data_IF_284549041176
#
_entry.id   IF_284549041176
#
_cell.length_a   1.000
_cell.length_b   1.000
_cell.length_c   1.000
_cell.angle_alpha   90.00
_cell.angle_beta   90.00
_cell.angle_gamma   90.00
#
_symmetry.space_group_name_H-M   'P 1'
#
loop_
_entity.id
_entity.type
_entity.pdbx_description
1 polymer ?
#
# COMPACT_ATOMS: atom_id res chain seq x y z
N UNK A 1 0.42 -21.86 30.59
CA UNK A 1 0.98 -21.69 32.32
C UNK A 1 1.97 -20.62 32.15
N UNK A 2 2.00 -19.52 32.57
CA UNK A 2 2.24 -18.26 32.59
C UNK A 2 2.55 -17.72 33.69
N UNK A 3 3.67 -17.69 34.54
CA UNK A 3 4.59 -17.21 35.59
C UNK A 3 3.50 -16.01 36.04
N UNK A 4 3.33 -15.67 37.38
CA UNK A 4 2.64 -14.21 37.14
C UNK A 4 3.98 -13.07 37.67
N UNK A 5 3.46 -11.99 36.84
CA UNK A 5 4.63 -10.66 36.28
C UNK A 5 5.30 -10.42 37.87
N UNK A 6 5.22 -11.00 38.94
CA UNK A 6 6.13 -10.71 40.30
C UNK A 6 7.20 -10.65 40.56
N UNK A 7 8.15 -12.23 40.49
CA UNK A 7 8.89 -12.82 40.67
C UNK A 7 10.48 -11.69 39.76
N UNK A 8 10.48 -11.38 38.60
CA UNK A 8 10.96 -10.29 38.30
C UNK A 8 11.80 -9.04 38.33
N UNK A 9 11.41 -8.78 39.62
CA UNK A 9 11.98 -7.09 40.04
C UNK A 9 12.28 -6.53 39.16
N UNK A 10 13.66 -5.81 39.38
CA UNK A 10 14.00 -4.64 38.70
C UNK A 10 14.45 -5.06 37.12
N UNK A 11 14.63 -6.37 36.85
CA UNK A 11 14.92 -7.25 35.64
C UNK A 11 13.48 -6.76 34.81
N UNK A 12 12.68 -6.05 35.19
CA UNK A 12 11.02 -5.95 33.92
C UNK A 12 11.68 -4.89 33.20
N UNK A 13 11.66 -5.10 31.89
CA UNK A 13 11.58 -4.50 30.62
C UNK A 13 10.37 -3.92 31.13
N UNK A 14 10.00 -2.99 30.26
CA UNK A 14 9.13 -1.84 30.01
C UNK A 14 8.49 -2.48 28.29
N UNK A 15 7.31 -2.66 28.23
CA UNK A 15 7.34 -3.45 27.05
C UNK A 15 6.85 -1.77 26.10
N UNK A 16 6.83 -2.26 24.90
CA UNK A 16 6.44 -0.91 23.75
C UNK A 16 7.23 0.28 23.92
N UNK A 17 8.82 0.28 24.33
CA UNK A 17 9.16 0.90 24.34
C UNK A 17 8.87 1.99 24.81
N UNK A 18 8.10 1.58 26.27
CA UNK A 18 7.80 3.00 27.29
C UNK A 18 8.82 3.74 27.93
N UNK A 19 10.15 3.16 28.01
CA UNK A 19 11.30 3.53 28.41
C UNK A 19 12.14 4.62 27.54
N UNK A 20 11.93 3.94 26.09
CA UNK A 20 12.47 5.11 25.12
C UNK A 20 11.57 6.07 24.56
N UNK A 21 10.02 5.90 24.78
CA UNK A 21 9.56 6.86 24.67
C UNK A 21 9.16 8.26 25.52
N UNK A 22 9.95 7.87 26.80
CA UNK A 22 9.92 9.11 28.14
C UNK A 22 11.07 10.16 27.78
N UNK A 23 11.71 9.30 26.81
CA UNK A 23 13.38 10.50 26.82
C UNK A 23 13.09 11.77 26.34
N UNK A 24 14.00 12.53 26.52
CA UNK A 24 13.80 14.45 26.98
C UNK A 24 14.10 14.85 25.34
N UNK A 25 14.71 13.65 24.33
CA UNK A 25 15.37 14.21 23.20
C UNK A 25 15.47 12.88 22.31
N UNK A 26 15.48 13.39 20.67
CA UNK A 26 15.12 12.06 19.93
C UNK A 26 16.20 10.99 19.77
N UNK A 27 17.76 11.47 20.04
CA UNK A 27 19.18 10.67 20.23
C UNK A 27 18.92 9.62 21.60
N UNK A 28 18.11 10.38 22.53
CA UNK A 28 18.64 9.91 23.52
C UNK A 28 17.20 8.40 23.58
N UNK A 29 16.11 9.28 22.80
CA UNK A 29 14.96 8.13 22.51
C UNK A 29 15.80 6.96 21.51
N UNK A 30 16.47 7.00 20.65
CA UNK A 30 17.08 6.28 20.05
C UNK A 30 18.02 5.32 20.66
N UNK A 31 18.81 5.86 21.78
CA UNK A 31 19.80 4.84 22.43
C UNK A 31 18.71 4.48 23.67
N UNK A 32 17.91 4.33 23.99
CA UNK A 32 17.18 3.50 24.53
C UNK A 32 16.16 2.13 24.48
N UNK A 33 16.23 2.48 22.65
CA UNK A 33 15.30 1.11 22.21
C UNK A 33 15.76 -0.25 22.44
N UNK A 34 14.93 -0.99 23.00
CA UNK A 34 15.51 -2.33 22.98
C UNK A 34 14.27 -3.36 22.87
N UNK A 35 15.48 -4.17 22.09
CA UNK A 35 14.78 -4.99 21.51
C UNK A 35 14.46 -6.30 22.09
N UNK A 36 14.26 -6.30 23.33
CA UNK A 36 13.47 -7.35 24.48
C UNK A 36 12.46 -6.64 24.69
N UNK A 37 11.95 -5.44 24.44
CA UNK A 37 10.85 -4.85 25.11
C UNK A 37 9.71 -5.04 23.77
N UNK A 38 8.82 -5.96 24.49
CA UNK A 38 7.75 -6.53 23.17
C UNK A 38 6.74 -5.30 23.08
N UNK A 39 5.94 -5.22 21.43
CA UNK A 39 5.09 -4.21 21.55
C UNK A 39 3.70 -4.63 21.43
N UNK A 40 2.72 -3.78 21.70
CA UNK A 40 1.26 -4.31 22.06
C UNK A 40 0.70 -5.50 20.94
N UNK A 41 -0.60 -5.83 21.04
CA UNK A 41 -0.97 -6.81 20.11
C UNK A 41 -1.61 -6.27 19.06
N UNK A 42 -2.14 -4.85 19.04
CA UNK A 42 -2.53 -4.31 18.02
C UNK A 42 -1.41 -3.86 17.08
N UNK A 43 -1.99 -3.64 16.00
CA UNK A 43 -0.81 -3.36 14.67
C UNK A 43 -1.58 -2.11 14.04
N UNK A 44 -1.46 -0.78 13.93
CA UNK A 44 -1.99 0.55 13.65
C UNK A 44 -1.54 0.57 12.15
N UNK A 45 -0.65 0.53 11.59
CA UNK A 45 -0.21 0.63 9.61
C UNK A 45 -0.96 -0.21 9.29
N UNK A 46 -2.18 0.09 8.32
CA UNK A 46 -2.70 -0.53 7.54
C UNK A 46 -2.20 -1.90 6.10
N UNK A 47 -2.03 -2.69 5.66
CA UNK A 47 -1.49 -3.77 5.11
C UNK A 47 -2.54 -3.97 3.90
N UNK A 48 -1.82 -3.36 2.64
CA UNK A 48 -2.57 -3.52 1.15
C UNK A 48 -2.19 -4.77 0.19
N UNK A 49 -2.39 -5.65 0.07
CA UNK A 49 -2.04 -6.91 -0.60
C UNK A 49 -2.69 -6.88 -1.87
N UNK A 50 -1.76 -7.14 -2.94
CA UNK A 50 -2.16 -7.41 -4.34
C UNK A 50 -2.61 -8.32 -4.56
N UNK A 51 -3.76 -8.91 -5.12
CA UNK A 51 -4.13 -9.94 -5.21
C UNK A 51 -4.56 -10.34 -7.17
N UNK A 52 -3.34 -11.49 -7.03
CA UNK A 52 -3.12 -12.35 -8.43
C UNK A 52 -3.10 -14.07 -8.70
N UNK A 53 -2.33 -14.40 -9.18
CA UNK A 53 -2.87 -15.95 -9.33
C UNK A 53 -2.14 -16.96 -8.20
N UNK A 54 -1.01 -16.24 -7.35
CA UNK A 54 -0.33 -16.99 -5.99
C UNK A 54 -1.46 -16.79 -4.78
N UNK A 55 -2.69 -15.40 -4.46
CA UNK A 55 -3.64 -15.30 -3.81
C UNK A 55 -5.01 -15.34 -4.23
N UNK A 56 -5.47 -15.47 -5.41
CA UNK A 56 -6.78 -15.49 -5.88
C UNK A 56 -8.02 -16.18 -4.96
N UNK A 57 -7.55 -17.38 -4.38
CA UNK A 57 -8.44 -18.86 -4.34
C UNK A 57 -8.58 -18.26 -2.30
N UNK A 58 -9.72 -18.68 -2.30
CA UNK A 58 -10.74 -18.45 -1.39
C UNK A 58 -9.83 -19.15 0.11
N UNK A 59 -9.81 -20.18 -0.12
CA UNK A 59 -8.35 -20.70 0.93
C UNK A 59 -7.24 -19.45 1.42
N UNK A 60 -6.11 -19.25 0.45
CA UNK A 60 -5.61 -18.60 0.85
C UNK A 60 -6.16 -16.65 0.85
N UNK A 61 -7.18 -16.35 0.77
CA UNK A 61 -7.55 -15.11 0.85
C UNK A 61 -8.05 -15.51 2.34
N UNK A 62 -8.59 -16.68 3.11
CA UNK A 62 -8.84 -16.53 4.49
C UNK A 62 -7.81 -16.50 5.69
N UNK A 63 -6.19 -17.80 4.79
CA UNK A 63 -5.45 -17.22 5.10
C UNK A 63 -4.81 -15.99 5.59
N UNK A 64 -4.86 -15.33 4.23
CA UNK A 64 -4.25 -13.83 4.20
C UNK A 64 -4.97 -12.82 5.55
N UNK A 65 -6.09 -13.00 5.72
CA UNK A 65 -6.77 -12.46 6.58
C UNK A 65 -6.69 -12.56 8.20
N UNK A 66 -6.30 -14.17 7.95
CA UNK A 66 -6.25 -14.46 9.35
C UNK A 66 -4.48 -14.22 9.61
N UNK A 67 -3.76 -14.62 8.91
CA UNK A 67 -2.55 -14.97 8.92
C UNK A 67 -1.11 -14.07 9.32
N UNK A 68 -1.59 -12.77 9.47
CA UNK A 68 -1.07 -11.35 10.04
C UNK A 68 -2.12 -10.74 10.88
N UNK A 69 -3.20 -10.62 11.17
CA UNK A 69 -4.13 -9.74 11.21
C UNK A 69 -4.41 -8.70 10.43
N UNK A 70 -4.03 -8.61 9.26
CA UNK A 70 -3.52 -7.79 8.28
C UNK A 70 -4.11 -7.48 6.72
N UNK A 71 -4.47 -8.47 5.99
CA UNK A 71 -5.22 -7.98 4.73
C UNK A 71 -6.34 -7.03 5.13
N UNK A 72 -6.13 -5.61 5.19
CA UNK A 72 -7.02 -4.62 5.70
C UNK A 72 -7.62 -3.99 4.00
N UNK A 73 -6.77 -4.00 3.07
CA UNK A 73 -7.03 -3.63 1.34
C UNK A 73 -6.62 -4.97 0.81
N UNK A 74 -7.11 -5.28 -0.49
CA UNK A 74 -6.96 -6.31 -1.41
C UNK A 74 -7.02 -5.37 -2.40
N UNK A 75 -5.77 -5.10 -3.20
CA UNK A 75 -5.67 -4.54 -4.47
C UNK A 75 -5.78 -4.89 -5.25
N UNK A 76 -6.28 -4.89 -6.95
CA UNK A 76 -6.81 -5.69 -7.97
C UNK A 76 -5.92 -4.61 -8.93
N UNK A 77 -5.06 -5.12 -9.25
CA UNK A 77 -3.99 -4.19 -10.32
C UNK A 77 -5.10 -4.50 -12.08
N UNK A 78 -5.46 -3.49 -12.62
CA UNK A 78 -6.10 -3.79 -14.08
C UNK A 78 -4.73 -3.67 -14.98
N UNK A 79 -3.73 -3.31 -14.77
CA UNK A 79 -2.76 -3.39 -15.75
C UNK A 79 -2.60 -4.84 -16.41
N UNK A 80 -3.29 -5.92 -15.45
CA UNK A 80 -3.58 -7.40 -16.17
C UNK A 80 -4.46 -7.77 -15.97
N UNK A 81 -5.10 -9.00 -16.71
CA UNK A 81 -6.77 -9.80 -16.41
C UNK A 81 -7.54 -8.44 -17.37
N UNK A 82 -8.96 -9.78 -17.20
CA UNK A 82 -9.96 -8.94 -17.59
C UNK A 82 -10.45 -8.49 -16.52
N UNK A 83 -12.11 -8.02 -16.76
CA UNK A 83 -13.30 -7.63 -15.87
C UNK A 83 -13.61 -8.73 -15.16
N UNK A 84 -13.41 -9.97 -15.97
CA UNK A 84 -14.23 -11.50 -15.24
C UNK A 84 -12.94 -11.83 -14.58
N UNK A 85 -12.14 -11.75 -15.06
CA UNK A 85 -11.22 -12.48 -13.84
C UNK A 85 -10.83 -11.49 -12.50
N UNK A 86 -11.39 -10.13 -12.64
CA UNK A 86 -11.28 -9.49 -11.36
C UNK A 86 -12.40 -9.46 -10.42
N UNK A 87 -13.50 -9.87 -10.86
CA UNK A 87 -14.98 -10.07 -10.61
C UNK A 87 -15.22 -11.62 -10.25
N UNK A 88 -14.59 -12.57 -10.57
CA UNK A 88 -14.14 -13.55 -9.81
C UNK A 88 -13.19 -13.14 -8.40
N UNK A 89 -12.45 -12.64 -8.77
CA UNK A 89 -11.56 -12.50 -7.67
C UNK A 89 -12.14 -11.68 -6.17
N UNK A 90 -13.03 -10.34 -6.58
CA UNK A 90 -13.69 -9.77 -5.96
C UNK A 90 -14.84 -10.87 -5.19
N UNK A 91 -15.49 -11.81 -5.75
CA UNK A 91 -16.00 -12.31 -5.26
C UNK A 91 -15.58 -13.43 -4.12
N UNK A 92 -14.25 -13.89 -4.50
CA UNK A 92 -13.54 -14.75 -3.25
C UNK A 92 -12.99 -14.16 -2.34
N UNK A 93 -12.65 -12.58 -2.51
CA UNK A 93 -12.71 -11.83 -1.34
C UNK A 93 -13.83 -11.63 -0.73
N UNK A 94 -14.50 -11.42 -0.92
CA UNK A 94 -16.37 -11.32 -0.21
C UNK A 94 -16.60 -12.61 0.75
N UNK A 95 -16.47 -13.37 -0.70
CA UNK A 95 -16.44 -14.59 0.39
C UNK A 95 -15.87 -15.37 1.11
N UNK A 96 -14.26 -15.41 1.34
CA UNK A 96 -13.57 -14.82 2.30
C UNK A 96 -14.01 -14.14 3.56
N UNK A 97 -14.13 -13.21 3.18
CA UNK A 97 -14.53 -12.09 4.37
C UNK A 97 -15.71 -12.32 5.51
N UNK A 98 -16.40 -12.66 4.30
CA UNK A 98 -17.65 -13.26 5.00
C UNK A 98 -17.91 -14.54 5.61
N UNK A 99 -16.79 -15.33 5.43
CA UNK A 99 -16.56 -16.88 6.19
C UNK A 99 -16.37 -16.16 7.78
N UNK A 100 -16.24 -15.31 8.16
CA UNK A 100 -15.79 -14.93 9.23
C UNK A 100 -16.81 -13.98 9.99
N UNK A 101 -17.49 -13.67 9.12
CA UNK A 101 -19.33 -13.25 9.61
C UNK A 101 -20.11 -13.97 10.63
N UNK A 102 -19.81 -15.41 11.01
CA UNK A 102 -20.37 -15.33 12.16
C UNK A 102 -19.83 -15.27 13.25
N UNK A 103 -19.16 -14.83 13.44
CA UNK A 103 -18.89 -14.18 14.99
C UNK A 103 -18.02 -12.67 14.63
N UNK A 104 -19.03 -11.49 14.97
CA UNK A 104 -19.00 -10.07 14.97
C UNK A 104 -17.55 -9.43 15.44
N UNK A 105 -17.58 -10.47 16.97
CA UNK A 105 -16.03 -10.32 17.89
C UNK A 105 -14.80 -10.21 16.46
N UNK A 106 -14.63 -11.47 15.67
CA UNK A 106 -13.99 -11.66 15.24
C UNK A 106 -13.52 -11.64 13.52
N UNK A 107 -14.86 -11.00 13.06
CA UNK A 107 -15.44 -10.30 11.59
C UNK A 107 -14.26 -9.51 11.50
N UNK A 108 -13.18 -9.14 10.14
CA UNK A 108 -12.64 -8.11 9.77
C UNK A 108 -13.21 -7.92 8.38
N UNK A 109 -13.55 -6.49 8.31
CA UNK A 109 -13.70 -5.89 7.12
C UNK A 109 -12.43 -5.78 6.14
N UNK A 110 -12.46 -6.09 5.02
CA UNK A 110 -11.93 -6.20 3.99
C UNK A 110 -12.12 -5.28 2.98
N UNK A 111 -11.42 -4.22 2.76
CA UNK A 111 -11.38 -3.30 1.51
C UNK A 111 -11.14 -3.70 0.07
N UNK A 112 -11.57 -3.13 -0.96
CA UNK A 112 -11.52 -3.58 -2.02
C UNK A 112 -10.73 -2.90 -2.78
N UNK A 113 -9.46 -2.50 -3.57
CA UNK A 113 -8.89 -1.63 -4.39
C UNK A 113 -8.47 -1.45 -5.71
N UNK A 114 -9.11 -1.75 -6.88
CA UNK A 114 -9.12 -1.18 -7.84
C UNK A 114 -7.90 -0.28 -8.09
N UNK A 115 -7.10 -0.73 -8.66
CA UNK A 115 -5.63 0.45 -9.31
C UNK A 115 -5.60 0.44 -10.89
N UNK A 116 -5.70 1.26 -11.38
CA UNK A 116 -6.26 1.54 -12.67
C UNK A 116 -4.74 1.87 -13.86
N UNK A 117 -4.89 0.81 -14.37
CA UNK A 117 -4.27 1.38 -15.54
C UNK A 117 -3.16 2.53 -16.12
N UNK A 118 -2.23 3.15 -16.01
CA UNK A 118 -1.29 3.74 -16.20
C UNK A 118 -1.89 4.15 -17.87
N UNK A 119 -1.83 5.34 -17.92
CA UNK A 119 -1.66 5.44 -19.94
C UNK A 119 -0.22 4.85 -19.99
N UNK A 120 0.30 4.01 -20.48
CA UNK A 120 1.20 3.22 -20.17
C UNK A 120 1.92 3.81 -21.98
N UNK A 121 2.99 3.42 -22.71
CA UNK A 121 3.49 3.18 -23.68
C UNK A 121 4.40 1.62 -23.55
N UNK A 122 4.19 0.76 -24.18
CA UNK A 122 3.80 -0.50 -24.51
C UNK A 122 4.68 -1.19 -25.67
N UNK A 123 5.52 -2.41 -25.99
CA UNK A 123 6.46 -2.27 -27.28
C UNK A 123 4.92 -3.85 -27.60
N UNK A 124 5.38 -4.38 -28.33
CA UNK A 124 4.63 -5.47 -29.09
C UNK A 124 4.46 -6.62 -28.66
N UNK A 125 4.34 -7.69 -29.12
CA UNK A 125 5.17 -9.69 -28.71
C UNK A 125 6.01 -9.61 -30.04
N UNK A 126 7.16 -10.12 -28.86
CA UNK A 126 8.43 -10.79 -29.36
C UNK A 126 8.17 -12.01 -30.22
N UNK A 127 8.73 -11.83 -31.70
CA UNK A 127 8.66 -13.20 -32.58
C UNK A 127 9.10 -14.51 -31.74
N UNK A 128 8.66 -15.38 -32.01
CA UNK A 128 9.07 -16.83 -31.82
C UNK A 128 9.23 -17.29 -30.42
N UNK A 129 10.01 -16.61 -29.96
CA UNK A 129 10.66 -17.37 -28.22
C UNK A 129 10.18 -16.44 -27.45
N UNK A 130 9.22 -15.45 -27.85
CA UNK A 130 8.80 -14.38 -26.64
C UNK A 130 9.52 -13.47 -25.75
N UNK A 131 11.18 -13.33 -26.06
CA UNK A 131 12.62 -13.09 -25.61
C UNK A 131 13.40 -12.41 -26.95
N UNK A 132 13.96 -11.32 -26.66
CA UNK A 132 14.50 -11.00 -27.79
C UNK A 132 15.91 -10.87 -27.41
N UNK A 133 17.13 -10.72 -27.80
CA UNK A 133 18.39 -9.95 -27.09
C UNK A 133 18.81 -8.91 -27.66
N UNK A 134 18.61 -7.62 -27.15
CA UNK A 134 19.24 -6.61 -27.11
C UNK A 134 20.10 -6.33 -27.36
N UNK A 135 21.50 -5.85 -28.13
CA UNK A 135 23.08 -5.96 -27.53
C UNK A 135 23.07 -4.44 -27.99
N UNK A 136 24.49 -3.72 -27.01
CA UNK A 136 25.08 -2.40 -27.00
C UNK A 136 25.51 -2.61 -28.37
N UNK A 137 25.23 -1.28 -29.02
CA UNK A 137 25.25 -0.58 -30.32
C UNK A 137 24.75 -1.09 -31.03
N UNK A 138 23.52 -2.03 -31.23
CA UNK A 138 22.64 -2.77 -32.13
C UNK A 138 21.84 -1.27 -32.46
N UNK A 139 20.74 -1.39 -33.35
CA UNK A 139 20.22 -0.44 -33.84
C UNK A 139 19.05 -0.56 -34.64
N UNK A 140 18.27 -0.99 -33.36
CA UNK A 140 16.53 -1.05 -33.40
C UNK A 140 16.24 -0.09 -34.20
N UNK A 141 15.13 -0.53 -35.32
CA UNK A 141 13.78 0.47 -35.64
C UNK A 141 12.82 0.29 -34.66
N UNK A 142 12.91 1.64 -34.66
CA UNK A 142 10.85 1.54 -33.51
C UNK A 142 10.20 1.99 -34.71
N UNK A 143 9.16 1.15 -34.76
CA UNK A 143 7.90 1.28 -36.03
C UNK A 143 6.35 1.10 -35.31
N UNK A 144 5.36 2.05 -36.12
CA UNK A 144 4.26 2.39 -35.44
C UNK A 144 3.66 1.51 -36.41
N UNK A 145 3.59 1.05 -37.30
CA UNK A 145 3.03 0.18 -38.65
C UNK A 145 2.37 -1.06 -37.75
N UNK A 146 1.35 -1.20 -37.33
CA UNK A 146 0.76 -2.19 -37.39
C UNK A 146 1.30 -4.05 -37.78
N UNK A 147 1.55 -3.86 -38.82
CA UNK A 147 2.22 -4.97 -39.38
C UNK A 147 3.19 -5.72 -38.27
N UNK A 148 3.64 -5.02 -37.93
CA UNK A 148 4.36 -5.37 -36.73
C UNK A 148 3.93 -5.88 -35.16
N UNK A 149 2.93 -5.24 -34.69
CA UNK A 149 2.86 -5.72 -33.80
C UNK A 149 2.49 -6.95 -32.94
N UNK A 150 2.89 -8.15 -33.78
CA UNK A 150 3.42 -9.36 -33.16
C UNK A 150 4.75 -9.62 -33.75
N UNK A 151 5.53 -9.48 -34.61
CA UNK A 151 6.54 -9.26 -35.34
C UNK A 151 7.85 -8.48 -34.61
N UNK A 152 7.85 -7.89 -33.17
CA UNK A 152 9.15 -7.24 -32.77
C UNK A 152 10.47 -8.58 -32.44
N UNK A 153 11.59 -7.65 -32.23
CA UNK A 153 12.66 -8.49 -32.16
C UNK A 153 13.78 -7.96 -32.07
N UNK A 154 15.03 -8.22 -32.48
CA UNK A 154 16.39 -7.56 -32.29
C UNK A 154 16.53 -6.33 -32.86
N UNK A 155 16.00 -6.13 -34.16
CA UNK A 155 15.88 -5.21 -35.18
C UNK A 155 14.81 -4.53 -35.34
N UNK A 156 13.13 -4.87 -34.86
CA UNK A 156 12.48 -4.00 -35.63
C UNK A 156 11.24 -3.93 -33.86
N UNK A 157 11.00 -2.77 -33.13
CA UNK A 157 10.32 -3.27 -32.27
C UNK A 157 8.79 -2.00 -32.40
N UNK A 158 7.60 -2.77 -32.22
CA UNK A 158 6.47 -1.88 -32.69
C UNK A 158 5.89 -1.27 -31.44
N UNK A 159 5.49 -0.30 -31.11
CA UNK A 159 4.83 0.31 -29.95
C UNK A 159 3.37 0.88 -30.22
N UNK A 160 3.09 1.51 -28.88
CA UNK A 160 1.41 1.59 -29.37
C UNK A 160 1.23 2.99 -29.18
N UNK A 161 2.05 3.87 -28.77
CA UNK A 161 1.52 5.20 -28.69
C UNK A 161 1.83 5.82 -30.21
N UNK A 162 1.25 6.15 -30.70
CA UNK A 162 1.34 7.13 -32.17
C UNK A 162 1.71 8.42 -32.43
N UNK A 163 1.88 8.79 -31.45
CA UNK A 163 2.27 10.26 -31.37
C UNK A 163 3.87 10.05 -31.17
N UNK A 164 4.45 9.06 -31.12
CA UNK A 164 5.82 9.18 -30.70
C UNK A 164 7.05 9.89 -31.04
N UNK A 165 7.00 9.82 -32.66
CA UNK A 165 7.72 11.17 -33.31
C UNK A 165 7.34 12.29 -33.33
N UNK A 166 6.30 12.64 -32.45
CA UNK A 166 6.38 14.06 -32.47
C UNK A 166 6.65 14.86 -31.29
N UNK A 167 7.20 13.78 -30.47
CA UNK A 167 7.40 14.07 -28.67
C UNK A 167 9.28 13.97 -28.05
N UNK A 168 9.35 13.21 -29.52
CA UNK A 168 10.97 12.88 -29.18
C UNK A 168 12.19 13.69 -30.42
N UNK A 169 12.87 13.59 -30.05
CA UNK A 169 14.00 14.27 -31.20
C UNK A 169 15.19 13.24 -30.96
N UNK A 170 15.55 13.78 -32.26
CA UNK A 170 17.45 12.90 -32.57
C UNK A 170 18.06 13.40 -31.12
N UNK A 171 18.74 12.75 -30.49
CA UNK A 171 19.46 12.20 -29.19
C UNK A 171 18.95 11.84 -27.95
N UNK A 172 17.51 11.81 -27.81
CA UNK A 172 17.06 11.95 -27.05
C UNK A 172 16.90 10.24 -26.68
N UNK A 173 16.73 9.90 -24.92
CA UNK A 173 16.94 8.76 -24.26
C UNK A 173 15.55 7.95 -24.30
N UNK A 174 15.61 6.67 -24.64
CA UNK A 174 14.30 6.06 -24.19
C UNK A 174 14.51 4.68 -23.91
N UNK A 175 13.60 4.32 -22.72
CA UNK A 175 13.61 3.05 -21.87
C UNK A 175 12.90 2.19 -21.49
N UNK A 176 13.52 1.19 -21.61
CA UNK A 176 12.19 -0.07 -21.59
C UNK A 176 12.65 -1.39 -20.40
N UNK A 177 11.68 -1.80 -20.24
CA UNK A 177 11.48 -2.82 -19.44
C UNK A 177 12.04 -2.49 -17.64
N UNK A 178 11.56 -1.19 -17.37
CA UNK A 178 11.94 -0.67 -16.13
C UNK A 178 13.36 -0.15 -16.10
N UNK A 179 13.60 0.12 -16.74
CA UNK A 179 14.78 0.86 -17.15
C UNK A 179 16.40 0.10 -17.03
N UNK A 180 15.91 -0.72 -17.58
CA UNK A 180 17.43 -1.89 -17.80
C UNK A 180 17.80 -1.64 -19.07
N UNK A 181 16.61 -1.23 -19.87
CA UNK A 181 17.44 -1.05 -21.68
C UNK A 181 17.11 0.20 -21.46
N UNK A 182 18.27 0.78 -22.15
CA UNK A 182 18.17 2.11 -22.61
C UNK A 182 18.57 2.19 -24.21
N UNK A 183 18.12 2.93 -24.78
CA UNK A 183 18.61 3.55 -26.56
C UNK A 183 18.31 5.01 -26.83
N UNK A 184 19.20 5.38 -27.27
CA UNK A 184 19.58 6.82 -27.74
C UNK A 184 18.95 6.55 -29.28
N UNK A 185 17.94 7.95 -29.58
CA UNK A 185 17.33 8.32 -31.18
C UNK A 185 18.37 8.53 -32.03
N UNK A 186 18.75 8.00 -33.06
CA UNK A 186 19.38 8.76 -33.93
C UNK A 186 19.30 9.23 -35.51
N UNK A 187 18.00 8.91 -35.78
CA UNK A 187 17.39 9.26 -37.21
C UNK A 187 16.00 9.19 -36.58
N UNK A 188 14.88 10.07 -37.27
CA UNK A 188 13.49 10.59 -36.59
C UNK A 188 12.73 10.29 -38.07
N UNK A 189 12.13 9.46 -38.99
CA UNK A 189 11.36 8.94 -39.79
C UNK A 189 9.57 9.33 -39.58
N UNK A 190 9.07 9.86 -40.32
CA UNK A 190 7.55 10.04 -40.27
C UNK A 190 6.80 8.95 -39.75
N UNK A 191 6.75 7.77 -39.59
CA UNK A 191 6.19 6.77 -38.67
C UNK A 191 7.16 5.63 -37.86
N UNK A 192 8.47 6.02 -38.07
CA UNK A 192 9.44 4.81 -37.14
C UNK A 192 10.71 6.12 -36.38
N UNK A 193 11.24 5.45 -35.83
CA UNK A 193 12.50 5.98 -35.32
C UNK A 193 13.66 5.23 -35.22
N UNK A 194 14.44 5.59 -35.75
CA UNK A 194 16.16 4.48 -35.48
C UNK A 194 16.79 4.88 -34.31
N UNK A 195 17.14 3.86 -33.49
CA UNK A 195 18.00 4.36 -32.45
C UNK A 195 19.54 3.31 -32.00
N UNK A 196 20.11 3.57 -31.01
CA UNK A 196 21.36 2.89 -31.19
C UNK A 196 20.95 2.50 -29.53
N UNK A 197 21.31 0.79 -28.89
CA UNK A 197 21.35 0.68 -27.83
C UNK A 197 22.38 1.14 -26.99
N UNK A 198 22.34 1.93 -25.76
CA UNK A 198 23.23 2.02 -25.13
C UNK A 198 23.78 1.25 -23.88
N UNK A 199 22.26 0.93 -23.56
CA UNK A 199 22.27 -0.75 -22.51
C UNK A 199 21.67 -1.69 -23.28
N UNK A 200 21.73 -2.73 -23.37
CA UNK A 200 21.40 -3.73 -23.73
C UNK A 200 20.87 -4.77 -22.99
N UNK A 201 20.15 -5.64 -23.20
CA UNK A 201 19.36 -7.00 -22.06
C UNK A 201 18.82 -8.03 -22.72
N UNK A 202 17.95 -9.04 -22.14
CA UNK A 202 16.65 -9.24 -22.75
C UNK A 202 15.32 -8.90 -22.47
N UNK A 203 15.01 -8.33 -23.75
CA UNK A 203 13.38 -7.68 -24.02
C UNK A 203 12.77 -8.94 -24.15
N UNK A 204 11.42 -8.80 -23.32
CA UNK A 204 10.22 -9.54 -23.11
C UNK A 204 9.23 -8.89 -24.25
N UNK A 205 8.06 -9.55 -24.15
CA UNK A 205 6.89 -9.26 -24.94
C UNK A 205 6.03 -7.75 -23.70
N UNK A 206 5.58 -6.86 -24.45
CA UNK A 206 4.77 -6.15 -24.15
C UNK A 206 5.40 -5.43 -23.18
N UNK A 207 6.42 -4.95 -22.91
CA UNK A 207 7.26 -4.25 -21.59
C UNK A 207 6.92 -2.85 -21.92
N UNK A 208 6.90 -2.13 -20.69
CA UNK A 208 6.67 -0.28 -20.31
C UNK A 208 8.12 0.19 -21.00
N UNK A 209 7.65 1.23 -22.05
CA UNK A 209 8.32 2.48 -22.78
C UNK A 209 8.58 3.91 -21.79
N UNK A 210 9.57 4.33 -21.11
CA UNK A 210 9.73 6.05 -21.00
C UNK A 210 10.38 6.60 -21.49
N UNK A 211 9.90 7.43 -21.59
CA UNK A 211 10.63 8.58 -21.98
C UNK A 211 11.04 10.22 -21.65
N UNK A 212 12.14 10.01 -20.92
CA UNK A 212 12.72 11.11 -20.16
C UNK A 212 12.80 12.32 -20.75
N UNK A 213 12.18 13.28 -20.18
CA UNK A 213 12.21 14.50 -21.03
C UNK A 213 10.97 15.17 -22.12
N UNK A 214 10.11 14.00 -22.78
CA UNK A 214 9.40 14.01 -23.91
C UNK A 214 8.10 14.44 -23.26
N UNK A 215 7.73 15.71 -23.84
CA UNK A 215 6.09 16.06 -23.83
C UNK A 215 5.10 14.92 -24.17
N UNK A 216 5.03 13.70 -23.32
CA UNK A 216 4.01 12.96 -23.45
C UNK A 216 2.49 13.06 -23.23
N UNK A 217 2.23 13.43 -24.67
CA UNK A 217 0.42 13.76 -24.54
C UNK A 217 -0.58 12.51 -24.35
N UNK A 218 -0.24 11.79 -23.75
CA UNK A 218 -1.42 10.96 -23.76
C UNK A 218 -2.25 11.27 -22.21
N UNK A 219 -3.46 11.25 -22.48
CA UNK A 219 -4.17 11.68 -21.92
C UNK A 219 -4.46 11.07 -20.37
N UNK A 220 -4.78 11.69 -19.26
CA UNK A 220 -4.41 11.31 -18.01
C UNK A 220 -5.58 9.81 -17.22
N UNK A 221 -6.38 9.93 -18.19
CA UNK A 221 -6.78 8.70 -18.44
C UNK A 221 -8.04 8.30 -19.97
N UNK A 222 -7.61 6.66 -19.99
CA UNK A 222 -7.92 6.55 -21.50
C UNK A 222 -9.07 5.90 -21.09
N UNK A 223 -9.77 5.73 -22.49
CA UNK A 223 -11.07 5.30 -22.22
C UNK A 223 -11.28 3.74 -21.71
N UNK A 224 -10.51 2.70 -21.54
CA UNK A 224 -10.17 1.38 -21.00
C UNK A 224 -10.38 1.60 -19.80
N UNK A 225 -9.61 3.19 -18.79
CA UNK A 225 -9.70 3.70 -17.77
C UNK A 225 -10.29 3.80 -17.11
N UNK A 226 -11.54 4.96 -18.14
CA UNK A 226 -13.07 4.88 -17.89
C UNK A 226 -13.83 3.50 -17.48
N UNK A 227 -13.84 2.67 -18.12
CA UNK A 227 -14.59 1.30 -18.40
C UNK A 227 -13.83 0.64 -16.99
N UNK A 228 -12.58 0.88 -16.41
CA UNK A 228 -12.77 0.16 -15.40
C UNK A 228 -12.94 0.65 -14.08
N UNK A 229 -12.82 1.97 -14.06
CA UNK A 229 -13.83 3.18 -13.30
C UNK A 229 -15.00 2.28 -12.94
N UNK A 230 -16.05 2.27 -14.45
CA UNK A 230 -17.50 2.19 -14.30
C UNK A 230 -17.39 0.26 -13.92
N UNK A 231 -16.64 -0.39 -14.12
CA UNK A 231 -16.89 -1.77 -13.88
C UNK A 231 -16.44 -1.55 -12.36
N UNK A 232 -15.49 -1.27 -11.44
CA UNK A 232 -15.26 -0.75 -10.16
C UNK A 232 -16.45 -0.37 -9.46
N UNK A 233 -17.23 0.54 -9.62
CA UNK A 233 -18.46 1.34 -9.52
C UNK A 233 -19.61 0.13 -9.60
N UNK A 234 -19.87 -0.90 -10.39
CA UNK A 234 -20.53 -2.14 -10.44
C UNK A 234 -20.54 -2.64 -9.77
N UNK A 235 -19.34 -3.02 -9.46
CA UNK A 235 -18.60 -3.95 -8.30
C UNK A 235 -18.80 -3.49 -6.75
N UNK A 236 -19.24 -2.52 -6.42
CA UNK A 236 -19.10 -1.53 -5.31
C UNK A 236 -17.64 -2.09 -4.57
N UNK A 237 -16.44 -1.02 -5.45
CA UNK A 237 -15.10 -1.35 -4.79
C UNK A 237 -15.44 -0.02 -3.94
N UNK A 238 -14.08 -0.04 -2.87
CA UNK A 238 -14.42 0.85 -1.57
C UNK A 238 -13.48 1.75 -2.07
N UNK A 239 -12.23 2.00 -2.75
CA UNK A 239 -11.73 3.07 -3.19
C UNK A 239 -10.81 2.76 -4.64
N UNK A 240 -10.10 3.74 -5.04
CA UNK A 240 -9.40 3.09 -6.49
C UNK A 240 -7.85 4.11 -6.15
N UNK A 241 -6.90 2.97 -6.49
CA UNK A 241 -5.49 4.05 -6.93
C UNK A 241 -5.53 4.06 -8.39
N UNK A 242 -5.74 5.51 -8.38
CA UNK A 242 -5.52 6.04 -9.52
C UNK A 242 -3.96 6.39 -9.72
N UNK A 243 -3.12 5.87 -11.31
CA UNK A 243 -2.14 6.03 -11.72
C UNK A 243 -1.72 7.26 -12.38
N UNK A 244 -0.54 7.60 -11.87
CA UNK A 244 -0.03 8.97 -12.65
C UNK A 244 -0.93 9.90 -12.59
N UNK A 245 -1.64 10.39 -11.38
CA UNK A 245 -1.87 11.42 -10.86
C UNK A 245 -0.99 12.41 -10.58
N UNK A 246 -1.02 13.45 -12.43
CA UNK A 246 0.05 14.66 -12.91
C UNK A 246 -0.53 15.60 -13.83
N UNK A 247 0.00 16.93 -14.17
CA UNK A 247 0.06 17.30 -15.34
C UNK A 247 1.03 16.49 -15.97
N UNK A 248 1.19 16.03 -16.99
CA UNK A 248 1.99 15.57 -17.89
C UNK A 248 3.34 16.36 -17.59
N UNK A 249 3.38 17.56 -18.07
CA UNK A 249 4.11 18.43 -17.54
C UNK A 249 5.45 18.34 -16.10
N UNK A 250 4.30 18.15 -15.19
CA UNK A 250 5.22 18.04 -13.98
C UNK A 250 5.81 17.24 -13.86
N UNK A 251 5.46 15.76 -14.06
CA UNK A 251 6.12 14.38 -13.84
C UNK A 251 7.64 14.66 -14.48
N UNK A 252 7.50 15.10 -15.84
CA UNK A 252 9.04 15.50 -16.42
C UNK A 252 9.85 16.27 -15.33
N UNK A 253 9.34 17.20 -15.10
CA UNK A 253 10.11 18.16 -14.32
C UNK A 253 10.69 17.27 -12.69
N UNK A 254 9.66 16.87 -12.12
CA UNK A 254 10.11 15.89 -11.32
C UNK A 254 11.12 14.81 -11.87
N UNK A 255 10.42 14.03 -12.77
CA UNK A 255 11.60 12.86 -12.50
C UNK A 255 13.25 13.48 -12.98
N UNK A 256 13.19 14.39 -13.77
CA UNK A 256 14.39 14.65 -14.32
C UNK A 256 15.53 15.50 -12.90
N UNK A 257 14.44 16.10 -12.22
CA UNK A 257 14.70 16.75 -11.13
C UNK A 257 15.35 15.72 -9.69
N UNK A 258 14.17 14.54 -9.79
CA UNK A 258 14.68 13.19 -8.56
C UNK A 258 15.38 12.51 -8.98
N UNK A 259 16.14 11.65 -9.85
CA UNK A 259 16.27 10.88 -10.25
C UNK A 259 15.85 9.61 -9.32
N UNK A 260 16.92 8.75 -9.58
CA UNK A 260 16.94 7.53 -8.32
C UNK A 260 17.19 7.82 -7.01
N UNK A 261 18.13 8.69 -7.12
CA UNK A 261 18.95 9.35 -5.58
C UNK A 261 18.11 9.73 -4.64
N UNK A 262 16.97 10.81 -5.50
CA UNK A 262 15.77 11.31 -4.50
C UNK A 262 14.63 11.08 -4.16
N UNK A 263 14.51 9.54 -4.70
CA UNK A 263 13.01 8.60 -4.02
C UNK A 263 12.71 8.91 -2.48
N UNK A 264 14.03 8.53 -1.85
CA UNK A 264 13.43 8.50 -0.59
C UNK A 264 13.50 10.09 -0.10
N UNK A 265 14.01 11.61 -0.76
CA UNK A 265 13.12 12.74 -0.41
C UNK A 265 12.45 13.03 -0.82
N UNK A 266 11.77 12.77 -2.06
CA UNK A 266 9.97 12.81 -2.63
C UNK A 266 9.13 11.58 -1.53
N UNK A 267 9.63 10.63 -1.10
CA UNK A 267 8.33 9.77 -0.38
C UNK A 267 8.38 10.50 1.32
N UNK A 268 9.69 11.06 1.79
CA UNK A 268 9.60 11.67 3.44
C UNK A 268 8.57 12.99 3.43
N UNK A 269 8.65 13.85 1.81
CA UNK A 269 8.40 14.91 1.81
C UNK A 269 6.35 14.27 1.59
N UNK A 270 6.56 13.61 0.98
CA UNK A 270 4.90 13.19 0.60
C UNK A 270 4.13 12.84 1.69
N UNK A 271 4.65 11.67 2.80
CA UNK A 271 4.35 11.45 3.92
C UNK A 271 4.17 12.74 4.96
N UNK A 272 5.14 13.29 4.94
CA UNK A 272 4.81 14.27 5.86
C UNK A 272 4.03 15.42 5.72
N UNK A 273 3.46 15.94 3.80
CA UNK A 273 2.70 16.69 3.72
C UNK A 273 1.29 16.15 3.85
N UNK A 274 0.98 15.01 3.52
CA UNK A 274 -0.15 13.71 4.04
C UNK A 274 -0.51 13.81 5.56
N UNK A 275 0.30 13.80 6.04
CA UNK A 275 0.32 13.56 7.71
C UNK A 275 -0.17 15.24 7.71
N UNK A 276 0.34 15.99 8.22
CA UNK A 276 -0.11 17.60 7.94
C UNK A 276 -1.35 18.08 7.33
N UNK A 277 -1.36 17.25 6.65
CA UNK A 277 -2.81 17.64 5.72
C UNK A 277 -3.97 16.48 6.38
N UNK A 278 -3.53 15.61 7.72
CA UNK A 278 -4.36 14.30 7.80
C UNK A 278 -5.03 14.11 6.71
N UNK A 279 -4.33 13.44 5.74
CA UNK A 279 -4.89 12.12 4.63
C UNK A 279 -4.07 11.30 4.75
N UNK A 280 -4.96 10.08 3.81
CA UNK A 280 -3.96 8.86 4.43
C UNK A 280 -2.67 8.68 2.82
N UNK A 281 -1.58 8.15 3.03
CA UNK A 281 -0.64 8.12 2.39
C UNK A 281 0.36 6.92 2.40
N UNK A 282 -0.01 6.09 1.55
CA UNK A 282 0.50 4.42 1.24
C UNK A 282 1.98 4.25 0.59
N UNK A 283 2.94 3.90 1.56
CA UNK A 283 3.69 3.43 1.23
C UNK A 283 4.01 1.97 -0.02
N UNK A 284 4.99 2.08 -1.12
CA UNK A 284 4.69 1.30 -1.92
C UNK A 284 5.69 0.73 -3.01
N UNK A 285 6.09 -0.53 -3.36
CA UNK A 285 7.16 -1.35 -4.05
C UNK A 285 7.57 -1.83 -3.64
N UNK A 286 8.21 -3.26 -4.00
CA UNK A 286 9.99 -3.57 -3.70
C UNK A 286 9.70 -3.59 -2.10
N UNK A 287 8.76 -2.98 -1.29
CA UNK A 287 9.21 -3.04 0.15
C UNK A 287 9.80 -4.44 0.76
N UNK A 288 9.41 -6.24 0.14
CA UNK A 288 9.90 -7.30 0.70
C UNK A 288 10.13 -8.18 -0.45
N UNK A 289 10.54 -7.14 -1.83
CA UNK A 289 10.75 -8.26 -3.19
C UNK A 289 11.07 -9.40 -3.57
N UNK A 290 12.55 -9.31 -2.60
CA UNK A 290 12.94 -10.83 -2.57
C UNK A 290 12.07 -12.07 -1.69
N UNK A 291 11.35 -11.40 -0.89
CA UNK A 291 9.96 -12.48 -0.68
C UNK A 291 9.29 -13.30 -1.54
N UNK A 292 9.47 -12.75 -3.25
CA UNK A 292 8.78 -13.54 -3.78
C UNK A 292 9.45 -14.70 -4.38
N UNK A 293 10.69 -14.90 -3.95
CA UNK A 293 11.29 -16.06 -4.08
C UNK A 293 12.28 -16.80 -3.16
N UNK A 294 12.15 -16.06 -1.62
CA UNK A 294 12.51 -16.41 -0.52
C UNK A 294 11.51 -16.23 0.62
N UNK A 295 11.81 -17.31 1.31
CA UNK A 295 10.79 -17.11 2.79
C UNK A 295 11.16 -16.29 3.38
N UNK A 296 12.11 -15.37 3.60
CA UNK A 296 12.64 -14.47 4.08
C UNK A 296 13.16 -13.16 3.53
N UNK A 297 13.17 -11.79 3.92
CA UNK A 297 13.68 -10.70 3.30
C UNK A 297 14.86 -10.35 3.48
N UNK A 298 15.53 -10.05 2.59
CA UNK A 298 16.89 -9.10 3.26
C UNK A 298 16.73 -7.92 4.49
N UNK A 299 18.12 -7.99 4.79
CA UNK A 299 17.82 -6.94 6.17
C UNK A 299 17.84 -5.52 5.55
N UNK A 300 18.22 -5.04 4.03
CA UNK A 300 17.62 -3.50 3.73
C UNK A 300 16.29 -3.50 3.73
N UNK A 301 15.25 -4.41 2.78
CA UNK A 301 14.09 -5.17 3.24
C UNK A 301 13.27 -4.46 4.21
N UNK A 302 13.58 -5.32 4.88
CA UNK A 302 13.40 -5.61 6.93
C UNK A 302 13.59 -3.80 7.29
N UNK A 303 14.34 -3.20 7.07
CA UNK A 303 14.90 -1.76 7.60
C UNK A 303 13.97 -0.63 6.47
N UNK A 304 13.74 -0.74 5.57
CA UNK A 304 12.58 -0.29 4.75
C UNK A 304 11.10 -0.11 4.96
N UNK A 305 10.89 -1.42 5.67
CA UNK A 305 9.30 -1.07 6.00
C UNK A 305 9.23 -0.61 7.36
N UNK A 306 10.36 -0.55 7.64
CA UNK A 306 10.32 -0.53 9.05
C UNK A 306 10.38 1.58 9.09
N UNK A 307 11.32 2.02 8.09
CA UNK A 307 11.27 3.51 8.44
C UNK A 307 10.61 4.02 7.39
N UNK A 308 9.22 3.06 6.37
CA UNK A 308 8.66 3.74 5.76
C UNK A 308 7.60 4.14 7.08
N UNK A 309 7.51 3.44 8.10
CA UNK A 309 6.37 3.10 9.25
C UNK A 309 6.70 4.52 10.52
N UNK A 310 7.69 4.68 10.35
CA UNK A 310 8.52 5.45 11.20
C UNK A 310 8.32 6.97 10.26
N UNK A 311 8.45 6.75 9.39
CA UNK A 311 7.99 8.42 8.69
C UNK A 311 6.77 8.42 8.47
N UNK A 312 6.15 7.41 9.34
CA UNK A 312 4.58 7.93 9.22
C UNK A 312 3.72 7.92 7.80
N UNK A 313 3.63 6.24 7.25
CA UNK A 313 3.11 5.98 6.32
C UNK A 313 1.75 5.90 7.23
N UNK A 314 0.70 5.48 6.91
CA UNK A 314 -1.07 5.03 6.96
C UNK A 314 -1.07 3.66 6.70
N UNK A 315 -0.58 3.39 5.55
CA UNK A 315 -0.18 2.10 4.78
C UNK A 315 0.88 1.73 4.25
N UNK A 316 1.26 0.57 4.44
CA UNK A 316 1.95 -0.22 4.06
C UNK A 316 1.39 -1.38 2.81
N UNK A 317 2.22 -1.15 1.53
CA UNK A 317 1.39 -2.60 0.07
C UNK A 317 2.49 -3.38 -0.30
N UNK A 318 2.13 -4.99 -0.34
CA UNK A 318 2.60 -5.43 -1.53
C UNK A 318 2.57 -6.01 -2.53
N UNK A 319 3.03 -6.00 -3.68
CA UNK A 319 3.17 -5.89 -4.87
C UNK A 319 2.87 -7.85 -5.65
N UNK A 320 4.52 -7.51 -6.43
CA UNK A 320 5.04 -9.01 -6.53
C UNK A 320 4.94 -10.20 -5.63
N UNK A 321 5.22 -9.97 -4.18
CA UNK A 321 5.36 -10.72 -3.16
C UNK A 321 3.65 -11.41 -3.36
N UNK A 322 2.72 -11.21 -2.90
CA UNK A 322 1.54 -11.82 -3.13
C UNK A 322 0.36 -12.07 -3.95
N UNK A 323 0.62 -11.29 -4.57
CA UNK A 323 0.17 -11.57 -6.53
C UNK A 323 0.97 -12.54 -7.11
N UNK A 324 1.75 -13.06 -7.24
CA UNK A 324 2.72 -14.13 -7.91
C UNK A 324 3.97 -14.59 -7.02
N UNK A 325 3.92 -14.12 -5.91
CA UNK A 325 5.47 -14.30 -4.95
C UNK A 325 4.76 -16.06 -4.80
N UNK A 326 5.88 -17.08 -4.20
CA UNK A 326 6.17 -18.20 -3.68
C UNK A 326 5.45 -19.00 -2.48
N UNK A 327 6.04 -17.53 -1.43
CA UNK A 327 5.51 -17.34 -0.12
C UNK A 327 4.48 -16.18 0.76
N UNK A 328 3.47 -16.10 0.27
CA UNK A 328 2.63 -14.74 0.35
C UNK A 328 2.15 -14.52 1.85
N UNK A 329 1.84 -15.98 2.00
CA UNK A 329 1.94 -15.70 3.59
C UNK A 329 2.50 -14.99 4.46
N UNK A 330 4.13 -15.30 4.01
CA UNK A 330 4.78 -15.23 4.75
C UNK A 330 5.22 -13.54 5.03
N UNK A 331 5.19 -12.77 3.61
CA UNK A 331 5.06 -11.47 3.03
C UNK A 331 4.08 -10.93 4.41
N UNK A 332 3.08 -11.12 4.19
CA UNK A 332 2.13 -10.78 4.73
C UNK A 332 2.36 -10.35 6.29
N UNK A 333 3.07 -11.93 6.73
CA UNK A 333 3.43 -12.06 8.57
C UNK A 333 4.69 -10.76 8.46
N UNK A 334 5.22 -10.89 7.83
CA UNK A 334 6.71 -10.26 7.71
C UNK A 334 6.45 -8.77 8.14
N UNK A 335 5.47 -8.11 7.23
CA UNK A 335 5.20 -6.55 7.60
C UNK A 335 4.01 -6.83 8.65
N UNK A 336 3.43 -7.58 9.24
CA UNK A 336 2.89 -7.25 10.15
C UNK A 336 3.55 -7.41 11.82
N UNK A 337 4.70 -7.61 11.69
CA UNK A 337 5.76 -8.19 12.70
C UNK A 337 6.76 -6.98 12.72
N UNK A 338 7.20 -6.51 11.07
CA UNK A 338 7.81 -5.46 11.05
C UNK A 338 6.76 -3.92 12.23
N UNK A 339 5.56 -4.02 11.37
CA UNK A 339 4.89 -2.62 11.65
C UNK A 339 4.10 -2.67 12.92
N UNK A 340 4.19 -3.64 13.55
CA UNK A 340 4.03 -3.71 15.63
C UNK A 340 5.30 -3.24 15.72
N UNK A 341 6.65 -3.76 15.58
CA UNK A 341 7.92 -3.39 16.32
C UNK A 341 8.26 -1.73 15.66
N UNK A 342 8.13 -1.23 14.55
CA UNK A 342 8.00 0.03 13.59
C UNK A 342 7.41 0.89 14.91
N UNK A 343 6.21 0.88 15.14
CA UNK A 343 5.02 1.02 15.72
C UNK A 343 5.24 1.63 17.24
N UNK A 344 5.63 0.76 17.95
CA UNK A 344 6.22 0.96 19.15
C UNK A 344 7.98 1.52 19.61
N UNK A 345 8.28 1.74 18.43
CA UNK A 345 9.60 2.12 18.53
C UNK A 345 9.93 4.03 17.75
N UNK A 346 8.07 4.15 17.90
CA UNK A 346 7.81 5.70 16.85
C UNK A 346 7.75 6.77 18.03
N UNK A 347 8.96 8.01 17.94
CA UNK A 347 8.78 9.00 19.36
C UNK A 347 7.30 9.74 19.06
N UNK A 348 6.35 9.41 19.74
CA UNK A 348 5.02 9.98 20.19
C UNK A 348 5.58 11.33 20.26
N UNK A 349 6.10 11.66 21.74
CA UNK A 349 6.59 12.95 21.85
C UNK A 349 6.48 14.10 20.64
N UNK A 350 7.67 13.69 20.26
CA UNK A 350 8.17 14.63 19.05
C UNK A 350 7.06 15.45 17.94
N UNK A 351 6.10 13.63 17.81
CA UNK A 351 5.64 13.62 16.52
C UNK A 351 4.06 14.34 16.93
N UNK A 352 3.48 14.12 18.21
CA UNK A 352 2.16 15.15 18.77
C UNK A 352 2.65 16.11 18.97
N UNK A 353 3.91 16.99 19.28
CA UNK A 353 3.90 18.33 19.20
C UNK A 353 4.18 19.16 18.06
N UNK A 354 4.58 18.03 16.76
CA UNK A 354 4.53 18.43 15.55
C UNK A 354 3.10 18.82 15.09
N UNK A 355 2.16 17.69 15.52
CA UNK A 355 0.95 18.05 15.00
C UNK A 355 0.04 18.84 15.34
N UNK A 356 0.64 18.89 16.92
CA UNK A 356 -0.72 19.68 17.75
C UNK A 356 -0.36 20.99 17.57
N UNK A 357 -1.27 22.05 16.76
CA UNK A 357 -1.53 23.08 17.63
C UNK A 357 -2.72 23.29 19.10
N UNK A 358 -3.43 22.16 19.12
CA UNK A 358 -4.66 22.28 19.92
C UNK A 358 -5.27 21.07 20.45
N UNK A 359 -5.22 20.82 21.73
CA UNK A 359 -5.72 19.33 22.85
C UNK A 359 -4.84 18.01 23.25
N UNK A 360 -4.64 18.27 24.40
CA UNK A 360 -3.79 16.75 24.07
C UNK A 360 -4.49 15.89 24.42
N UNK A 361 -4.67 14.78 23.81
CA UNK A 361 -5.40 13.47 23.84
C UNK A 361 -4.50 12.95 24.42
N UNK A 362 -4.49 12.23 26.07
CA UNK A 362 -3.87 11.50 27.10
C UNK A 362 -2.78 10.25 26.61
N UNK A 363 -1.78 10.35 26.23
CA UNK A 363 -0.88 9.37 25.35
C UNK A 363 -1.18 7.82 25.77
N UNK A 364 -1.95 7.92 27.09
CA UNK A 364 -1.92 6.62 27.94
C UNK A 364 -2.67 5.80 28.08
N UNK A 365 -3.92 5.83 27.13
CA UNK A 365 -5.17 5.53 27.22
C UNK A 365 -4.70 3.98 26.67
N UNK A 366 -5.53 2.80 26.94
CA UNK A 366 -5.46 1.10 26.20
C UNK A 366 -6.21 1.33 24.84
N UNK A 367 -7.48 2.48 24.70
CA UNK A 367 -7.88 2.18 23.13
C UNK A 367 -8.55 3.66 23.18
N UNK A 368 -8.68 4.42 22.18
CA UNK A 368 -9.70 5.09 21.69
C UNK A 368 -11.30 4.57 20.93
N UNK A 369 -12.43 4.80 21.94
CA UNK A 369 -13.76 3.99 21.06
C UNK A 369 -14.33 5.22 20.24
N UNK A 370 -14.25 5.08 19.28
CA UNK A 370 -15.13 5.56 18.38
C UNK A 370 -16.40 5.42 17.80
N UNK A 371 -17.88 6.05 17.97
CA UNK A 371 -18.74 5.74 16.96
C UNK A 371 -18.69 6.85 15.93
N UNK A 372 -18.86 6.09 14.69
CA UNK A 372 -19.22 6.85 13.57
C UNK A 372 -19.72 6.26 12.63
N UNK A 373 -20.57 7.09 11.90
CA UNK A 373 -21.69 7.26 10.79
C UNK A 373 -20.41 7.46 9.46
N UNK A 374 -19.33 8.18 9.87
CA UNK A 374 -19.40 8.89 8.20
C UNK A 374 -17.44 8.55 8.24
N UNK A 375 -17.27 7.98 9.03
CA UNK A 375 -15.69 7.27 9.21
C UNK A 375 -14.68 9.21 9.90
N UNK A 376 -15.61 9.77 9.83
CA UNK A 376 -14.88 11.48 9.84
C UNK A 376 -13.96 11.93 11.04
N UNK A 377 -15.18 11.36 12.46
CA UNK A 377 -14.87 11.64 13.71
C UNK A 377 -13.37 11.02 14.13
N UNK A 378 -13.31 9.32 13.14
CA UNK A 378 -12.36 8.36 13.72
C UNK A 378 -11.02 8.80 12.35
N UNK A 379 -11.04 9.23 11.54
CA UNK A 379 -9.76 9.91 11.00
C UNK A 379 -8.90 11.34 11.47
N UNK A 380 -10.17 12.06 12.31
CA UNK A 380 -9.78 13.22 12.60
C UNK A 380 -9.09 12.71 14.03
N UNK A 381 -8.96 11.89 14.89
CA UNK A 381 -8.56 10.95 15.73
C UNK A 381 -7.24 10.87 15.41
N UNK A 382 -7.29 10.04 14.18
CA UNK A 382 -5.94 9.03 13.61
C UNK A 382 -4.97 10.36 12.87
N UNK A 383 -5.38 11.36 12.31
CA UNK A 383 -4.69 12.46 12.43
C UNK A 383 -3.67 13.04 13.78
N UNK A 384 -3.58 12.43 14.18
CA UNK A 384 -2.82 12.83 15.98
C UNK A 384 -2.06 11.75 16.15
N UNK A 385 -2.32 11.01 15.45
CA UNK A 385 -1.40 9.54 15.55
C UNK A 385 -1.24 9.16 17.18
N UNK A 386 -2.63 8.74 17.82
CA UNK A 386 -2.36 8.06 18.81
C UNK A 386 -1.47 6.65 18.93
N UNK A 387 -0.89 6.97 19.79
CA UNK A 387 -0.27 5.36 20.28
C UNK A 387 -1.00 4.24 20.46
N UNK A 388 -2.26 4.84 20.61
CA UNK A 388 -3.22 3.51 21.28
C UNK A 388 -4.03 3.30 19.81
N UNK A 389 -4.58 2.03 19.95
CA UNK A 389 -5.56 1.98 19.04
C UNK A 389 -7.11 2.78 18.68
N UNK A 390 -7.32 2.89 17.55
CA UNK A 390 -8.98 3.38 17.58
C UNK A 390 -10.30 2.68 17.38
N UNK A 391 -10.55 2.06 18.25
CA UNK A 391 -11.17 1.48 17.87
C UNK A 391 -12.61 1.81 17.28
N UNK A 392 -12.91 1.99 15.67
CA UNK A 392 -13.91 2.61 15.09
C UNK A 392 -15.20 1.65 14.82
N UNK A 393 -16.06 1.97 15.62
CA UNK A 393 -17.28 1.05 15.43
C UNK A 393 -18.84 1.80 14.99
N UNK A 394 -19.00 1.50 13.68
CA UNK A 394 -19.63 1.51 12.54
C UNK A 394 -20.66 0.61 12.18
N UNK A 395 -21.83 1.17 12.00
CA UNK A 395 -23.21 0.17 11.19
C UNK A 395 -22.91 -0.20 9.31
N UNK A 396 -22.04 1.27 9.26
CA UNK A 396 -21.67 1.13 7.60
C UNK A 396 -21.11 0.05 7.09
N UNK A 397 -21.06 -0.80 6.36
CA UNK A 397 -20.06 -2.26 5.86
C UNK A 397 -19.15 -1.28 5.22
N UNK A 398 -19.34 -0.20 4.45
CA UNK A 398 -18.26 0.22 3.44
C UNK A 398 -17.48 0.98 4.21
N UNK A 399 -18.16 2.06 5.14
CA UNK A 399 -16.44 2.46 5.85
C UNK A 399 -16.24 2.04 6.82
N UNK A 400 -16.29 0.45 7.67
CA UNK A 400 -15.81 -0.44 7.91
C UNK A 400 -14.80 -1.18 7.26
N UNK A 401 -14.72 -0.62 5.94
CA UNK A 401 -13.51 -1.07 5.25
C UNK A 401 -13.04 0.20 4.60
N UNK A 402 -12.89 1.24 4.63
CA UNK A 402 -12.42 2.35 3.90
C UNK A 402 -11.91 2.66 5.32
N UNK A 403 -11.75 2.95 6.62
CA UNK A 403 -11.02 3.12 7.49
C UNK A 403 -10.13 2.70 7.88
N UNK A 404 -9.87 1.79 7.25
CA UNK A 404 -7.95 0.70 7.28
C UNK A 404 -7.02 1.87 6.23
N UNK A 405 -7.36 2.85 5.82
CA UNK A 405 -6.90 3.70 4.68
C UNK A 405 -6.10 4.46 5.90
N UNK A 406 -6.24 4.62 7.53
CA UNK A 406 -5.83 5.81 8.29
C UNK A 406 -5.31 4.52 9.26
N UNK A 407 -3.93 5.22 9.50
CA UNK A 407 -3.50 4.63 10.65
C UNK A 407 -4.21 4.51 12.08
N UNK A 408 -4.09 3.31 12.80
CA UNK A 408 -4.58 3.35 14.43
C UNK A 408 -5.93 2.77 14.47
N UNK A 409 -6.69 3.50 13.09
CA UNK A 409 -7.99 3.00 13.34
C UNK A 409 -8.38 1.62 12.96
N UNK A 410 -8.95 0.45 13.87
CA UNK A 410 -9.49 -0.72 13.57
C UNK A 410 -11.17 -0.80 13.72
N UNK A 411 -11.71 -0.90 12.63
CA UNK A 411 -13.00 -1.15 12.35
C UNK A 411 -13.82 -2.27 13.23
N UNK A 412 -14.67 -2.14 13.28
CA UNK A 412 -15.89 -3.04 14.46
C UNK A 412 -17.14 -2.65 13.17
N UNK A 413 -17.37 -3.87 12.63
CA UNK A 413 -18.94 -3.48 12.17
C UNK A 413 -19.65 -4.10 12.78
N UNK A 414 -21.03 -3.20 13.52
CA UNK A 414 -22.14 -3.48 13.78
C UNK A 414 -23.23 -3.71 13.38
N UNK A 415 -23.68 -5.06 13.06
CA UNK A 415 -24.44 -5.84 12.52
C UNK A 415 -26.11 -5.52 12.98
N UNK A 416 -26.09 -5.57 14.35
CA UNK A 416 -27.54 -5.02 14.91
C UNK A 416 -28.35 -3.78 14.59
N UNK A 417 -29.70 -4.29 14.90
CA UNK A 417 -30.77 -2.90 14.62
C UNK A 417 -30.06 -2.35 15.48
N UNK A 418 -30.56 -0.62 14.79
CA UNK A 418 -30.33 0.39 16.34
C UNK A 418 -31.60 1.07 16.97
N UNK A 419 -31.38 0.64 18.50
CA UNK A 419 -31.87 0.19 19.48
C UNK A 419 -32.48 1.87 19.27
N UNK A 420 -33.83 1.73 19.64
CA UNK A 420 -35.16 2.98 20.05
C UNK A 420 -34.58 4.18 20.42
N UNK A 421 -34.12 3.92 21.89
CA UNK A 421 -33.59 5.00 22.54
C UNK A 421 -32.24 5.29 21.95
N UNK A 422 -31.34 6.17 21.97
CA UNK A 422 -29.95 6.47 21.65
C UNK A 422 -29.47 6.34 22.76
N UNK A 423 -29.48 6.38 24.28
CA UNK A 423 -28.46 6.38 25.26
C UNK A 423 -27.94 4.76 24.95
N UNK A 424 -28.71 3.86 24.84
CA UNK A 424 -29.38 2.34 24.89
C UNK A 424 -28.18 1.53 23.44
N UNK A 425 -28.47 2.68 22.40
CA UNK A 425 -27.91 2.29 21.04
C UNK A 425 -26.51 2.67 21.27
N UNK A 426 -26.15 3.65 21.72
CA UNK A 426 -25.02 4.31 22.55
C UNK A 426 -23.91 3.36 23.16
N UNK A 427 -24.50 2.63 24.46
CA UNK A 427 -24.12 1.67 25.10
C UNK A 427 -23.51 0.45 24.76
N UNK A 428 -24.91 0.43 23.48
CA UNK A 428 -24.36 -1.13 23.23
C UNK A 428 -23.26 -0.95 22.29
N UNK A 429 -23.10 -0.33 21.97
CA UNK A 429 -21.79 -0.09 20.69
C UNK A 429 -20.48 0.38 21.49
N UNK A 430 -20.82 0.67 22.63
CA UNK A 430 -19.63 0.57 23.20
C UNK A 430 -19.00 -0.64 23.88
N UNK A 431 -20.15 -1.36 24.12
CA UNK A 431 -20.02 -2.48 24.92
C UNK A 431 -19.39 -3.53 23.58
N UNK A 432 -19.83 -3.38 22.36
CA UNK A 432 -18.89 -4.03 20.88
C UNK A 432 -17.75 -3.83 21.30
N UNK A 433 -17.50 -2.76 21.13
CA UNK A 433 -16.22 -2.65 20.83
C UNK A 433 -15.42 -3.07 22.23
N UNK A 434 -15.84 -2.64 23.40
CA UNK A 434 -15.53 -3.19 24.72
C UNK A 434 -14.87 -4.71 24.57
N UNK A 435 -16.01 -5.91 23.71
CA UNK A 435 -15.98 -6.71 23.02
C UNK A 435 -15.18 -7.51 22.70
N UNK A 436 -14.74 -6.69 21.09
CA UNK A 436 -14.21 -6.77 20.43
C UNK A 436 -12.70 -7.10 21.12
N UNK A 437 -12.14 -5.91 22.30
CA UNK A 437 -11.27 -5.69 23.15
C UNK A 437 -10.70 -7.34 23.50
N UNK A 438 -11.77 -7.50 23.88
CA UNK A 438 -11.47 -8.63 25.24
C UNK A 438 -10.92 -9.76 24.20
N UNK A 439 -11.57 -10.17 23.51
CA UNK A 439 -11.11 -10.98 22.38
C UNK A 439 -9.75 -10.95 21.66
N UNK A 440 -9.13 -9.48 21.36
CA UNK A 440 -8.10 -9.59 20.73
C UNK A 440 -6.59 -9.03 21.24
N UNK A 441 -6.88 -8.73 22.77
CA UNK A 441 -6.26 -8.53 23.62
C UNK A 441 -5.35 -6.99 23.40
N UNK A 442 -6.24 -5.89 23.21
CA UNK A 442 -5.83 -4.59 22.79
C UNK A 442 -5.66 -3.90 23.72
N UNK A 443 -6.34 -4.24 25.24
CA UNK A 443 -6.36 -3.32 26.50
C UNK A 443 -6.58 -4.50 27.64
N UNK A 444 -6.34 -4.18 28.79
CA UNK A 444 -6.64 -5.00 30.12
C UNK A 444 -7.70 -4.47 30.89
N UNK A 445 -8.62 -5.44 31.47
CA UNK A 445 -9.52 -5.01 32.40
C UNK A 445 -8.76 -3.99 33.81
N UNK A 446 -9.30 -2.96 33.58
CA UNK A 446 -9.08 -1.50 34.46
C UNK A 446 -8.14 -0.66 33.95
N UNK A 447 -7.94 -0.98 32.40
CA UNK A 447 -7.21 0.31 31.58
C UNK A 447 -8.35 1.12 31.27
N UNK A 448 -8.13 2.56 31.23
CA UNK A 448 -8.75 3.86 30.82
C UNK A 448 -8.48 3.71 29.06
N UNK A 449 -10.10 4.13 29.14
CA UNK A 449 -10.22 3.79 28.19
C UNK A 449 -11.17 5.78 27.36
N UNK A 450 -10.63 5.98 25.97
CA UNK A 450 -10.88 7.28 25.57
C UNK A 450 -12.36 7.09 25.09
N UNK A 451 -13.75 7.33 25.25
CA UNK A 451 -15.21 7.03 24.03
C UNK A 451 -15.59 8.67 23.78
N UNK A 452 -15.52 8.11 22.18
CA UNK A 452 -16.28 9.51 21.40
C UNK A 452 -17.38 8.87 20.90
N UNK A 453 -18.30 9.61 21.25
CA UNK A 453 -19.83 9.36 20.83
C UNK A 453 -21.01 10.33 20.21
N UNK A 454 -19.83 11.14 18.97
CA UNK A 454 -20.81 12.08 18.33
C UNK A 454 -20.03 11.88 17.10
#
# INVERSE_FOLDING_TARGET
>A
MQKPYREAGTAFTQTQQLHAAMADTFLEHMCCLDIDSAPITSRNTGIICTIGPASRYAEMLKEMIKSGMNVDVARLNFSHGTHEYHAETIKNIRAATESFASDPILYRPVAVAPDTKEPEIRTGLIKDSGTAEVKKGATPKITLDNAYMEKCGENILWLDYKNICKVVEVGSKIYLDDGLISLQVKEEGADYLVTEVENGGSLGSKKGMNLPGAAVDLPAMSEKGIQNLKFGVEQDVDMVFVSFICKVADLHEVRKVLGERKVFLAQKMMIGRCNRAGKPVICTTQMLESMIKKPCPTHPEGSDVAHVILDGADCIMLSGETAKGDYPLEAVRMQHLIAREAEAAMYHLQLFEELHLLAPISCCSGAIIVLTKSGRSAHQVARYCPRAPIIAVTCNPQRARQVHLYSGIFPVLCKDAVQDAWAEDVDFRVNLATNVDKARGFFKKGDVVIVLTR
#
